data_IF_404918479372
#
_entry.id   IF_404918479372
#
_cell.length_a   1.000
_cell.length_b   1.000
_cell.length_c   1.000
_cell.angle_alpha   90.00
_cell.angle_beta   90.00
_cell.angle_gamma   90.00
#
_symmetry.space_group_name_H-M   'P 1'
#
loop_
_entity.id
_entity.type
_entity.pdbx_description
1 polymer ?
#
# COMPACT_ATOMS: atom_id res chain seq x y z
N UNK A 1 1.15 -24.42 -11.33
CA UNK A 1 0.04 -25.25 -11.93
C UNK A 1 -0.98 -24.32 -12.46
N UNK A 2 -1.35 -24.47 -13.72
CA UNK A 2 -2.73 -23.94 -14.50
C UNK A 2 -3.90 -23.17 -13.40
N UNK A 3 -4.03 -23.99 -12.18
CA UNK A 3 -4.90 -23.01 -11.50
C UNK A 3 -4.67 -21.71 -10.80
N UNK A 4 -3.07 -21.55 -10.87
CA UNK A 4 -2.52 -20.16 -10.27
C UNK A 4 -2.93 -19.46 -11.15
N UNK A 5 -3.42 -19.54 -12.75
CA UNK A 5 -3.66 -18.24 -13.00
C UNK A 5 -5.26 -18.32 -13.41
N UNK A 6 -5.93 -19.11 -13.18
CA UNK A 6 -6.97 -19.14 -12.31
C UNK A 6 -7.65 -18.61 -11.24
N UNK A 7 -6.88 -18.88 -10.03
CA UNK A 7 -7.05 -17.78 -8.98
C UNK A 7 -6.67 -16.15 -9.33
N UNK A 8 -5.88 -15.87 -9.97
CA UNK A 8 -5.89 -14.57 -10.09
C UNK A 8 -7.49 -13.63 -11.51
N UNK A 9 -7.76 -14.26 -11.67
CA UNK A 9 -9.52 -14.53 -12.59
C UNK A 9 -10.21 -14.03 -11.61
N UNK A 10 -10.50 -12.64 -11.73
CA UNK A 10 -11.30 -10.99 -10.53
C UNK A 10 -10.55 -10.98 -9.51
N UNK A 11 -9.30 -10.71 -9.60
CA UNK A 11 -8.69 -9.95 -8.93
C UNK A 11 -8.32 -8.78 -9.62
N UNK A 12 -9.11 -7.79 -8.46
CA UNK A 12 -9.20 -6.00 -9.47
C UNK A 12 -7.63 -5.71 -8.40
N UNK A 13 -7.16 -5.64 -8.71
CA UNK A 13 -5.70 -4.35 -7.96
C UNK A 13 -6.27 -2.97 -8.17
N UNK A 14 -6.21 -2.27 -6.39
CA UNK A 14 -6.54 -0.83 -6.93
C UNK A 14 -5.43 -0.43 -7.77
N UNK A 15 -5.92 1.03 -8.09
CA UNK A 15 -5.16 1.30 -9.09
C UNK A 15 -4.73 2.77 -8.50
N UNK A 16 -3.46 2.93 -7.84
CA UNK A 16 -3.53 4.24 -6.47
C UNK A 16 -2.36 5.35 -7.05
N UNK A 17 -2.44 6.50 -7.17
CA UNK A 17 -1.37 7.36 -7.86
C UNK A 17 -0.28 7.56 -6.81
N UNK A 18 1.02 7.62 -7.41
CA UNK A 18 1.98 8.22 -6.11
C UNK A 18 1.36 9.39 -4.96
N UNK A 19 0.69 10.48 -6.29
CA UNK A 19 0.32 11.43 -5.35
C UNK A 19 -0.91 11.30 -4.28
N UNK A 20 -1.59 10.57 -4.60
CA UNK A 20 -2.63 9.87 -3.55
C UNK A 20 -2.10 9.14 -2.26
N UNK A 21 -0.77 8.03 -2.79
CA UNK A 21 -0.09 7.87 -1.85
C UNK A 21 0.48 8.12 -0.69
N UNK A 22 1.29 9.41 -1.18
CA UNK A 22 1.88 10.48 -0.84
C UNK A 22 1.15 11.68 0.46
N UNK A 23 -0.18 11.76 0.04
CA UNK A 23 -1.54 12.54 0.94
C UNK A 23 -1.59 11.72 2.04
N UNK A 24 -2.19 10.13 1.77
CA UNK A 24 -2.73 9.08 2.32
C UNK A 24 -1.34 8.91 3.55
N UNK A 25 -0.01 9.64 3.46
CA UNK A 25 0.87 9.00 4.37
C UNK A 25 1.33 10.03 4.87
N UNK A 26 0.74 11.66 4.75
CA UNK A 26 0.98 12.71 5.32
C UNK A 26 2.58 13.20 4.63
N UNK A 27 2.93 13.39 3.55
CA UNK A 27 4.24 13.10 3.00
C UNK A 27 5.55 12.08 3.57
N UNK A 28 4.73 10.74 4.11
CA UNK A 28 5.78 9.59 4.57
C UNK A 28 6.71 10.24 5.71
N UNK A 29 5.74 11.28 6.94
CA UNK A 29 5.91 11.46 7.63
C UNK A 29 6.20 10.68 8.95
N UNK A 30 7.87 10.46 9.68
CA UNK A 30 8.29 9.33 10.61
C UNK A 30 6.92 9.38 11.37
N UNK A 31 5.52 9.69 12.16
CA UNK A 31 4.20 9.50 12.92
C UNK A 31 3.88 8.65 12.22
N UNK A 32 3.85 8.15 10.89
CA UNK A 32 3.19 7.37 9.75
C UNK A 32 4.31 6.23 10.36
N UNK A 33 5.23 5.83 10.75
CA UNK A 33 6.61 4.81 10.71
C UNK A 33 6.48 3.52 11.04
N UNK A 34 6.03 2.62 10.51
CA UNK A 34 5.47 1.38 11.27
C UNK A 34 7.07 0.45 11.32
N UNK A 35 8.05 0.73 10.97
CA UNK A 35 9.74 -0.18 11.20
C UNK A 35 10.11 0.07 9.93
N UNK A 36 11.47 -0.76 10.01
CA UNK A 36 12.45 -0.67 8.80
C UNK A 36 12.92 -2.01 9.26
N UNK A 37 12.93 -2.75 7.62
CA UNK A 37 13.53 -3.98 7.58
C UNK A 37 14.90 -4.19 6.60
N UNK A 38 15.38 -5.62 6.58
CA UNK A 38 16.20 -5.53 5.00
C UNK A 38 15.88 -5.33 4.01
N UNK A 39 14.38 -4.97 3.84
CA UNK A 39 13.87 -5.03 2.35
C UNK A 39 13.30 -3.32 2.27
N UNK A 40 13.71 -2.19 3.08
CA UNK A 40 13.14 -1.00 3.24
C UNK A 40 12.60 -0.57 4.65
N UNK A 41 11.51 0.45 4.50
CA UNK A 41 11.01 0.96 5.64
C UNK A 41 9.58 1.18 5.39
N UNK A 42 8.46 0.82 6.22
CA UNK A 42 7.21 0.43 5.95
C UNK A 42 6.39 1.32 6.58
N UNK A 43 5.44 2.51 5.94
CA UNK A 43 4.72 3.36 6.35
C UNK A 43 3.18 3.11 6.23
N UNK A 44 2.39 3.85 7.30
CA UNK A 44 1.17 3.65 7.42
C UNK A 44 0.26 4.78 6.33
N UNK A 45 -0.54 4.41 6.12
CA UNK A 45 -1.36 5.78 5.12
C UNK A 45 -2.36 5.24 5.38
N UNK A 46 -3.36 6.07 5.05
CA UNK A 46 -5.03 6.44 5.18
C UNK A 46 -5.75 6.61 3.92
N UNK A 47 -5.98 5.92 2.84
CA UNK A 47 -7.02 6.41 1.62
C UNK A 47 -7.85 7.10 1.96
N UNK A 48 -8.42 8.21 0.73
CA UNK A 48 -9.55 9.10 0.73
C UNK A 48 -10.49 8.12 1.06
N UNK A 49 -11.19 7.16 0.96
CA UNK A 49 -12.25 6.22 1.28
C UNK A 49 -11.71 5.79 2.80
N UNK A 50 -11.07 6.06 3.56
CA UNK A 50 -10.92 5.79 4.87
C UNK A 50 -9.94 4.46 5.11
N UNK A 51 -9.66 3.61 4.11
CA UNK A 51 -9.05 2.39 3.93
C UNK A 51 -7.64 2.37 4.74
N UNK A 52 -7.01 2.05 5.61
CA UNK A 52 -6.04 1.45 6.43
C UNK A 52 -4.65 1.20 5.27
N UNK A 53 -3.63 1.07 4.70
CA UNK A 53 -2.96 0.62 4.69
C UNK A 53 -1.27 0.66 4.42
N UNK A 54 -0.79 -0.29 4.49
CA UNK A 54 0.60 -0.51 4.85
C UNK A 54 1.95 -0.47 3.78
N UNK A 55 2.33 0.64 3.54
CA UNK A 55 3.30 1.19 2.18
C UNK A 55 4.46 0.34 2.40
N UNK A 56 4.87 -0.51 1.88
CA UNK A 56 6.75 -0.28 1.78
C UNK A 56 7.33 0.44 0.60
#
# INVERSE_FOLDING_TARGET
HPDDLERLRGITLPVISYRELLHAMSNFSDANFLGSGSFGSVYKGILADGTTVAVK
#
